data_IF_218100195307
#
_entry.id   IF_218100195307
#
_cell.length_a   1.000
_cell.length_b   1.000
_cell.length_c   1.000
_cell.angle_alpha   90.00
_cell.angle_beta   90.00
_cell.angle_gamma   90.00
#
_symmetry.space_group_name_H-M   'P 1'
#
loop_
_entity.id
_entity.type
_entity.pdbx_description
1 polymer ?
#
# COMPACT_ATOMS: atom_id res chain seq x y z
N UNK A 1 -11.77 -4.94 6.13
CA UNK A 1 -9.85 -5.07 5.54
C UNK A 1 -10.32 -4.28 4.43
N UNK A 2 -9.18 -3.14 4.90
CA UNK A 2 -9.13 -2.27 3.79
C UNK A 2 -8.95 -2.59 2.47
N UNK A 3 -8.32 -2.09 1.76
CA UNK A 3 -6.95 -2.00 0.25
C UNK A 3 -6.95 -1.24 -0.14
N UNK A 4 -5.43 -0.94 -0.28
CA UNK A 4 -5.11 0.29 -0.79
C UNK A 4 -4.33 0.19 -2.83
N UNK A 5 -4.64 0.80 -3.47
CA UNK A 5 -4.29 0.96 -5.19
C UNK A 5 -3.22 1.67 -4.86
N UNK A 6 -2.15 1.81 -5.95
CA UNK A 6 -1.26 2.67 -6.41
C UNK A 6 -1.66 4.05 -6.28
N UNK A 7 -2.93 4.20 -6.87
CA UNK A 7 -2.82 5.59 -7.61
C UNK A 7 -3.56 6.24 -5.97
N UNK A 8 -3.70 5.35 -5.14
CA UNK A 8 -4.39 6.08 -3.33
C UNK A 8 -3.25 6.65 -2.93
N UNK A 9 -1.59 6.24 -3.29
CA UNK A 9 -0.17 6.24 -2.36
C UNK A 9 0.03 7.23 -3.56
N UNK A 10 -0.84 8.34 -4.59
CA UNK A 10 -0.19 8.88 -5.48
C UNK A 10 0.70 8.51 -6.57
N UNK A 11 0.86 7.11 -6.65
CA UNK A 11 1.72 6.05 -7.37
C UNK A 11 3.41 6.49 -7.25
N UNK A 12 3.86 6.54 -6.17
CA UNK A 12 4.60 6.21 -5.54
C UNK A 12 5.72 5.71 -6.28
N UNK A 13 6.77 5.88 -6.62
CA UNK A 13 7.98 5.31 -7.27
C UNK A 13 9.05 4.74 -6.11
N UNK A 14 8.98 5.86 -5.15
CA UNK A 14 10.25 6.17 -3.94
C UNK A 14 9.93 5.04 -2.87
N UNK A 15 10.18 3.77 -2.27
CA UNK A 15 9.79 3.68 -1.12
C UNK A 15 10.12 5.05 -0.02
N UNK A 16 9.34 4.31 1.16
CA UNK A 16 9.17 5.03 2.06
C UNK A 16 7.63 5.52 2.51
N UNK A 17 7.12 6.07 3.85
CA UNK A 17 6.19 6.51 4.08
C UNK A 17 5.17 7.04 3.40
N UNK A 18 3.77 6.83 2.65
CA UNK A 18 2.84 7.22 1.86
C UNK A 18 1.13 7.45 2.74
N UNK A 19 0.54 8.55 2.59
CA UNK A 19 -0.41 9.05 2.95
C UNK A 19 -1.49 7.87 2.63
N UNK A 20 -2.44 7.58 3.17
CA UNK A 20 -3.26 6.91 2.57
C UNK A 20 -5.17 7.09 3.47
N UNK A 21 -5.61 8.33 3.51
CA UNK A 21 -6.91 9.07 3.91
C UNK A 21 -6.03 9.20 5.80
N UNK A 22 -6.39 8.67 6.87
CA UNK A 22 -5.79 9.04 7.94
C UNK A 22 -4.57 8.16 8.05
N UNK A 23 -4.00 7.50 7.13
CA UNK A 23 -3.09 6.62 8.10
C UNK A 23 -1.61 6.70 7.01
N UNK A 24 -1.00 6.20 8.06
CA UNK A 24 0.73 6.34 6.94
C UNK A 24 0.74 4.94 7.14
N UNK A 25 1.21 4.18 5.75
CA UNK A 25 1.62 3.31 5.14
C UNK A 25 2.84 3.13 5.06
N UNK A 26 4.25 2.26 5.31
CA UNK A 26 5.11 1.95 4.89
C UNK A 26 5.10 1.29 3.40
N UNK A 27 5.55 1.94 2.22
CA UNK A 27 5.53 1.67 0.99
C UNK A 27 7.02 0.51 0.98
N UNK A 28 7.26 -0.49 0.52
CA UNK A 28 8.73 -1.43 -0.02
C UNK A 28 9.02 -1.08 -1.70
N UNK A 29 9.78 -1.70 -1.58
CA UNK A 29 10.43 -1.38 -3.40
C UNK A 29 9.74 -2.40 -3.48
N UNK A 30 9.51 -3.47 -2.89
CA UNK A 30 8.23 -4.56 -3.35
C UNK A 30 7.00 -4.46 -3.74
N UNK A 31 6.63 -3.70 -2.83
CA UNK A 31 4.84 -3.09 -3.02
C UNK A 31 5.10 -2.55 -4.65
N UNK A 32 5.94 -1.15 -4.80
CA UNK A 32 6.51 -0.56 -5.82
C UNK A 32 6.25 -1.43 -6.98
N UNK A 33 7.27 -2.46 -7.17
CA UNK A 33 7.50 -3.43 -8.20
C UNK A 33 6.01 -3.87 -8.56
N UNK A 34 5.11 -4.63 -7.57
CA UNK A 34 3.78 -5.32 -8.25
C UNK A 34 2.67 -4.53 -8.64
N UNK A 35 3.09 -3.03 -7.99
CA UNK A 35 1.84 -1.91 -8.42
C UNK A 35 2.78 -1.82 -9.96
N UNK A 36 4.02 -1.95 -10.16
CA UNK A 36 4.57 -1.56 -11.79
C UNK A 36 4.42 -2.63 -12.75
N UNK A 37 4.12 -4.26 -12.34
CA UNK A 37 3.60 -5.11 -13.04
C UNK A 37 2.13 -4.89 -13.41
N UNK A 38 1.00 -5.05 -12.42
CA UNK A 38 -0.43 -4.75 -12.34
C UNK A 38 -0.63 -3.28 -11.26
N UNK A 39 -0.70 -2.51 -12.15
CA UNK A 39 -0.78 -0.84 -11.93
C UNK A 39 -2.50 -0.94 -11.35
N UNK A 40 -3.14 -1.73 -11.05
CA UNK A 40 -4.63 -1.70 -10.96
C UNK A 40 -4.87 -2.71 -9.94
N UNK A 41 -3.80 -3.75 -9.79
CA UNK A 41 -3.45 -4.53 -8.13
C UNK A 41 -3.81 -3.72 -6.91
N UNK A 42 -3.79 -4.29 -6.31
CA UNK A 42 -4.61 -3.48 -4.59
C UNK A 42 -3.76 -4.80 -3.74
N UNK A 43 -3.40 -3.58 -2.14
CA UNK A 43 -2.98 -4.16 -1.67
C UNK A 43 -3.83 -4.49 0.17
N UNK A 44 -3.79 -5.50 0.74
CA UNK A 44 -4.49 -5.17 1.58
C UNK A 44 -3.80 -4.27 3.11
N UNK A 45 -4.84 -3.57 3.48
CA UNK A 45 -3.98 -2.90 4.53
C UNK A 45 -3.94 -3.41 5.90
N UNK A 46 -2.70 -3.81 6.84
CA UNK A 46 -2.79 -4.00 8.39
C UNK A 46 -3.29 -3.59 8.96
N UNK A 47 -4.24 -3.54 9.70
CA UNK A 47 -4.75 -2.60 10.82
C UNK A 47 -3.65 -2.96 11.89
N UNK A 48 -3.28 -2.01 12.35
CA UNK A 48 -2.25 -2.15 13.69
C UNK A 48 -3.07 -2.41 14.79
N UNK A 49 -3.10 -3.27 15.61
CA UNK A 49 -4.07 -3.31 16.83
C UNK A 49 -3.98 -2.10 17.91
N UNK A 50 -2.84 -1.15 17.97
CA UNK A 50 -2.05 -0.42 18.52
C UNK A 50 -2.12 1.22 17.98
N UNK A 51 -3.06 1.29 16.37
CA UNK A 51 -3.25 2.29 15.79
C UNK A 51 -2.03 3.18 15.73
N UNK A 52 -0.57 2.43 15.67
CA UNK A 52 0.29 3.07 15.24
C UNK A 52 0.71 2.95 13.85
N UNK A 53 0.33 4.24 13.17
CA UNK A 53 1.54 4.81 11.55
C UNK A 53 3.02 4.67 11.93
N UNK A 54 3.71 4.11 11.23
CA UNK A 54 3.28 3.87 9.51
C UNK A 54 2.90 2.13 10.18
N UNK A 55 1.62 1.78 8.90
CA UNK A 55 1.12 0.48 8.43
C UNK A 55 1.45 -0.08 7.41
N UNK A 56 2.33 -1.49 7.33
CA UNK A 56 2.46 -2.25 6.48
C UNK A 56 1.63 -2.59 5.63
N UNK A 57 2.30 -3.09 4.34
CA UNK A 57 0.74 -3.82 3.01
C UNK A 57 1.56 -5.09 3.40
N UNK A 58 -0.29 -5.82 3.45
CA UNK A 58 0.09 -7.18 3.64
C UNK A 58 -0.24 -8.00 1.92
N UNK A 59 -1.22 -8.63 2.15
CA UNK A 59 -1.28 -9.51 0.61
C UNK A 59 -1.75 -8.33 -0.80
N UNK A 60 -0.74 -9.11 -1.69
CA UNK A 60 -1.37 -8.51 -3.36
C UNK A 60 -2.33 -8.91 -3.63
N UNK A 61 -3.34 -8.47 -4.29
CA UNK A 61 -4.70 -8.75 -5.37
C UNK A 61 -4.17 -8.36 -6.41
N UNK A 62 -3.90 -8.80 -7.64
CA UNK A 62 -4.32 -8.46 -9.03
C UNK A 62 -6.11 -8.18 -9.49
N UNK A 63 -5.77 -7.40 -10.26
CA UNK A 63 -6.67 -7.26 -11.23
C UNK A 63 -7.06 -8.19 -11.89
N UNK A 64 -8.17 -8.57 -12.18
CA UNK A 64 -8.76 -9.79 -12.59
C UNK A 64 -8.64 -9.33 -14.40
#
# INVERSE_FOLDING_TARGET
MSTVSWKDVASTETPGPASFGDLTLTITEQNIAQWKDDPDGRFAVMETPDGVSPVDLGKFFPSL
#
